data_IF_226285609927
#
_entry.id   IF_226285609927
#
_cell.length_a   1.000
_cell.length_b   1.000
_cell.length_c   1.000
_cell.angle_alpha   90.00
_cell.angle_beta   90.00
_cell.angle_gamma   90.00
#
_symmetry.space_group_name_H-M   'P 1'
#
loop_
_entity.id
_entity.type
_entity.pdbx_description
1 polymer ?
#
# COMPACT_ATOMS: atom_id res chain seq x y z
N UNK A 1 39.26 1.25 -16.63
CA UNK A 1 37.96 2.24 -17.38
C UNK A 1 36.96 2.08 -16.31
N UNK A 2 36.07 2.97 -16.04
CA UNK A 2 34.70 3.01 -15.77
C UNK A 2 33.89 2.74 -16.52
N UNK A 3 33.20 1.53 -17.00
CA UNK A 3 31.96 0.60 -17.52
C UNK A 3 30.80 1.43 -18.11
N UNK A 4 30.41 2.96 -16.99
CA UNK A 4 29.06 3.08 -17.08
C UNK A 4 28.94 4.44 -16.61
N UNK A 5 27.60 5.05 -16.01
CA UNK A 5 27.72 6.15 -15.57
C UNK A 5 26.15 6.25 -14.84
N UNK A 6 25.79 7.58 -14.06
CA UNK A 6 24.42 7.58 -13.57
C UNK A 6 23.85 8.81 -14.86
N UNK A 7 22.35 8.21 -14.87
CA UNK A 7 21.13 8.56 -15.45
C UNK A 7 20.07 9.21 -14.47
N UNK A 8 19.58 10.63 -14.86
CA UNK A 8 18.56 10.97 -14.14
C UNK A 8 17.55 11.79 -15.47
N UNK A 9 16.15 11.37 -15.18
CA UNK A 9 15.02 11.58 -16.05
C UNK A 9 13.81 11.93 -15.12
N UNK A 10 12.72 12.41 -16.02
CA UNK A 10 11.30 12.80 -15.28
C UNK A 10 11.33 13.45 -14.23
N UNK A 11 12.09 14.28 -13.53
CA UNK A 11 12.16 15.16 -12.19
C UNK A 11 10.88 15.93 -12.43
N UNK A 12 10.69 16.28 -11.38
CA UNK A 12 9.17 16.73 -10.76
C UNK A 12 9.61 17.63 -9.39
N UNK A 13 8.71 18.86 -9.40
CA UNK A 13 9.06 19.35 -8.14
C UNK A 13 7.28 19.42 -7.52
N UNK A 14 7.20 20.03 -6.54
CA UNK A 14 6.00 19.96 -6.00
C UNK A 14 5.80 20.47 -4.57
N UNK A 15 5.09 21.70 -4.13
CA UNK A 15 4.68 21.73 -2.40
C UNK A 15 3.98 21.08 -1.97
N UNK A 16 4.45 19.86 -2.08
CA UNK A 16 3.41 18.12 -1.40
C UNK A 16 4.00 17.86 -0.46
N UNK A 17 3.47 16.98 0.37
CA UNK A 17 4.30 16.14 1.09
C UNK A 17 4.98 14.74 0.37
N UNK A 18 5.82 14.57 0.55
CA UNK A 18 6.92 12.73 -0.05
C UNK A 18 5.86 11.50 0.82
N UNK A 19 5.62 10.66 -0.18
CA UNK A 19 4.52 9.55 0.35
C UNK A 19 5.67 8.85 1.69
N UNK A 20 5.09 8.58 2.61
CA UNK A 20 6.06 7.96 3.45
C UNK A 20 6.57 6.70 3.33
N UNK A 21 6.14 5.60 2.88
CA UNK A 21 6.46 4.47 2.59
C UNK A 21 6.20 4.13 0.79
N UNK A 22 7.02 4.20 0.19
CA UNK A 22 6.51 3.15 -1.50
C UNK A 22 7.01 1.67 -1.87
N UNK A 23 5.90 0.78 -1.94
CA UNK A 23 5.88 -0.11 -2.58
C UNK A 23 6.36 -0.54 -3.97
N UNK A 24 7.36 -0.91 -4.39
CA UNK A 24 7.66 -1.20 -5.83
C UNK A 24 7.45 -2.54 -5.95
N UNK A 25 6.17 -3.10 -6.56
CA UNK A 25 6.21 -4.31 -7.38
C UNK A 25 7.14 -4.59 -8.81
N UNK A 26 7.69 -5.01 -8.61
CA UNK A 26 7.98 -5.62 -10.05
C UNK A 26 7.78 -6.47 -10.98
N UNK A 27 8.01 -6.60 -12.17
CA UNK A 27 7.11 -7.13 -13.12
C UNK A 27 5.86 -7.27 -13.13
N UNK A 28 5.41 -6.13 -12.84
CA UNK A 28 3.50 -6.29 -12.24
C UNK A 28 2.73 -6.53 -13.58
N UNK A 29 2.84 -6.63 -14.78
CA UNK A 29 2.15 -7.38 -16.10
C UNK A 29 2.68 -9.07 -15.47
N UNK A 30 3.66 -9.64 -15.40
CA UNK A 30 3.88 -10.99 -14.74
C UNK A 30 2.59 -10.87 -13.64
N UNK A 31 2.83 -10.49 -12.76
CA UNK A 31 2.20 -10.48 -11.28
C UNK A 31 0.55 -10.99 -11.74
N UNK A 32 -0.05 -9.58 -12.16
CA UNK A 32 -1.04 -9.49 -12.95
C UNK A 32 -1.61 -11.15 -13.70
N UNK A 33 -1.30 -11.23 -14.85
CA UNK A 33 -1.25 -12.55 -15.50
C UNK A 33 -0.80 -13.96 -14.60
N UNK A 34 -0.34 -14.18 -13.39
CA UNK A 34 0.02 -15.48 -12.94
C UNK A 34 -0.75 -15.87 -12.07
N UNK A 35 -0.97 -14.53 -11.21
CA UNK A 35 -1.36 -14.37 -9.91
C UNK A 35 -2.96 -15.12 -9.98
N UNK A 36 -3.05 -16.21 -9.34
CA UNK A 36 -4.85 -16.95 -9.42
C UNK A 36 -5.59 -15.63 -9.13
N UNK A 37 -6.90 -15.78 -8.93
CA UNK A 37 -8.19 -15.15 -8.30
C UNK A 37 -8.20 -16.04 -7.15
N UNK A 38 -8.44 -14.70 -6.35
CA UNK A 38 -8.53 -14.99 -4.80
C UNK A 38 -6.67 -15.40 -3.92
N UNK A 39 -6.20 -15.08 -4.54
CA UNK A 39 -4.51 -14.96 -4.35
C UNK A 39 -4.33 -13.98 -4.10
N UNK A 40 -3.57 -13.47 -2.98
CA UNK A 40 -2.98 -12.26 -2.71
C UNK A 40 -1.21 -11.81 -3.00
N UNK A 41 -0.46 -10.89 -3.22
CA UNK A 41 0.83 -10.67 -2.69
C UNK A 41 0.61 -9.36 -1.42
N UNK A 42 1.84 -9.49 -1.03
CA UNK A 42 2.04 -8.55 0.66
C UNK A 42 3.09 -7.81 0.08
N UNK A 43 3.13 -6.66 0.80
CA UNK A 43 4.20 -5.28 0.59
C UNK A 43 4.93 -6.35 1.49
N UNK A 44 6.26 -5.25 1.89
CA UNK A 44 7.01 -5.51 2.93
C UNK A 44 6.57 -4.29 4.22
N UNK A 45 6.40 -5.37 5.28
CA UNK A 45 5.85 -4.32 6.94
C UNK A 45 6.41 -3.05 6.53
N UNK A 46 5.74 -1.72 6.60
CA UNK A 46 6.27 -0.48 7.13
C UNK A 46 5.79 -0.52 8.65
N UNK A 47 6.78 0.50 9.04
CA UNK A 47 6.15 1.42 11.07
C UNK A 47 6.19 2.76 10.56
N UNK A 48 4.95 3.01 10.94
CA UNK A 48 4.80 4.76 10.92
C UNK A 48 5.49 5.33 11.92
N UNK A 49 5.84 6.86 11.99
CA UNK A 49 6.29 7.47 12.85
C UNK A 49 5.37 7.36 14.40
N UNK A 50 4.76 6.80 14.54
CA UNK A 50 3.43 6.49 16.05
C UNK A 50 4.12 5.35 16.03
N UNK A 51 4.77 4.29 15.36
CA UNK A 51 5.49 2.92 15.99
C UNK A 51 4.39 2.00 15.59
N UNK A 52 3.26 2.35 14.92
CA UNK A 52 2.20 0.73 14.53
C UNK A 52 2.61 0.54 13.28
N UNK A 53 3.28 -0.91 13.20
CA UNK A 53 3.49 -1.37 12.13
C UNK A 53 2.36 -1.89 11.12
N UNK A 54 2.63 -1.82 9.81
CA UNK A 54 1.17 -2.34 9.12
C UNK A 54 2.10 -2.81 7.25
N UNK A 55 0.90 -3.53 6.71
CA UNK A 55 1.49 -4.12 5.78
C UNK A 55 -0.02 -3.85 4.46
N UNK A 56 0.41 -3.54 3.41
CA UNK A 56 -0.50 -3.58 2.27
C UNK A 56 -0.47 -5.39 1.57
N UNK A 57 -1.46 -5.57 1.12
CA UNK A 57 -1.93 -6.96 0.19
C UNK A 57 -2.72 -6.12 -0.65
N UNK A 58 -2.37 -6.64 -1.93
CA UNK A 58 -3.13 -6.72 -3.10
C UNK A 58 -3.35 -8.01 -3.77
N UNK A 59 -4.67 -8.64 -4.15
CA UNK A 59 -5.47 -9.14 -4.95
C UNK A 59 -5.07 -9.17 -6.37
N UNK A 60 -4.47 -9.42 -7.46
CA UNK A 60 -4.06 -8.72 -8.80
C UNK A 60 -5.15 -9.19 -9.18
N UNK A 61 -5.55 -10.39 -9.07
CA UNK A 61 -6.64 -11.05 -9.91
C UNK A 61 -7.74 -10.70 -9.65
N UNK A 62 -8.19 -10.24 -8.57
CA UNK A 62 -9.16 -9.71 -7.83
C UNK A 62 -9.20 -10.72 -6.66
N UNK A 63 -10.37 -10.48 -5.89
CA UNK A 63 -11.15 -11.76 -4.80
C UNK A 63 -12.42 -12.55 -5.61
N UNK A 64 -13.02 -13.13 -4.76
CA UNK A 64 -14.15 -14.41 -5.40
C UNK A 64 -15.44 -13.81 -5.87
N UNK A 65 -15.99 -12.11 -4.92
CA UNK A 65 -16.51 -11.54 -5.18
C UNK A 65 -16.40 -10.62 -5.87
N UNK A 66 -15.25 -10.54 -6.13
CA UNK A 66 -14.88 -9.52 -7.22
C UNK A 66 -14.30 -9.78 -8.28
N UNK A 67 -14.13 -10.81 -9.31
CA UNK A 67 -13.48 -11.12 -10.26
C UNK A 67 -12.59 -10.09 -11.11
N UNK A 68 -11.88 -10.15 -11.37
CA UNK A 68 -10.79 -9.21 -12.70
C UNK A 68 -10.28 -7.65 -11.83
N UNK A 69 -11.08 -7.47 -10.48
CA UNK A 69 -10.87 -5.83 -9.73
C UNK A 69 -9.93 -6.24 -8.95
N UNK A 70 -8.59 -5.42 -9.18
CA UNK A 70 -7.44 -5.39 -8.41
C UNK A 70 -7.76 -4.83 -7.09
N UNK A 71 -7.70 -5.25 -5.94
CA UNK A 71 -7.87 -5.31 -4.83
C UNK A 71 -7.38 -4.98 -3.65
N UNK A 72 -7.39 -3.73 -2.76
CA UNK A 72 -6.07 -3.18 -1.86
C UNK A 72 -6.88 -3.36 -0.46
N UNK A 73 -5.54 -3.89 0.20
CA UNK A 73 -6.16 -3.40 1.69
C UNK A 73 -4.64 -3.18 2.70
N UNK A 74 -5.33 -2.75 3.39
CA UNK A 74 -4.23 -2.05 4.53
C UNK A 74 -4.34 -3.04 6.06
N UNK A 75 -3.44 -3.68 6.51
CA UNK A 75 -3.84 -4.53 7.54
C UNK A 75 -2.69 -3.89 8.52
N UNK A 76 -2.92 -4.07 9.93
CA UNK A 76 -2.16 -3.58 10.54
C UNK A 76 -1.41 -4.82 10.82
N UNK A 77 -0.34 -5.08 11.46
CA UNK A 77 0.29 -6.11 11.82
C UNK A 77 1.24 -5.67 13.46
N UNK A 78 1.34 -6.72 14.39
CA UNK A 78 1.27 -6.80 15.65
C UNK A 78 3.02 -7.44 15.34
N UNK A 79 4.00 -7.32 16.02
CA UNK A 79 5.60 -7.77 15.68
C UNK A 79 5.71 -7.86 16.59
N UNK A 80 6.63 -8.77 17.27
CA UNK A 80 7.51 -8.94 18.54
C UNK A 80 8.42 -7.35 18.97
N UNK A 81 8.17 -6.86 20.42
CA UNK A 81 8.67 -5.92 20.53
C UNK A 81 8.00 -4.86 20.32
N UNK A 82 6.53 -4.90 20.31
CA UNK A 82 5.65 -3.64 19.88
C UNK A 82 5.02 -3.59 20.93
N UNK A 83 5.44 -2.22 21.87
CA UNK A 83 5.20 -1.77 22.91
C UNK A 83 4.88 -0.27 23.14
N UNK A 84 3.79 0.46 23.65
CA UNK A 84 3.22 1.82 24.01
C UNK A 84 2.66 2.27 22.86
N UNK A 85 2.19 1.84 21.58
CA UNK A 85 1.33 1.48 20.95
C UNK A 85 -0.24 1.47 21.75
N UNK A 86 -1.23 2.47 21.31
CA UNK A 86 -2.70 2.09 22.10
C UNK A 86 -2.95 1.25 21.22
N UNK A 87 -3.95 0.26 21.67
CA UNK A 87 -4.55 -0.98 21.17
C UNK A 87 -6.45 -1.01 21.48
N UNK A 88 -7.45 -0.89 20.80
CA UNK A 88 -6.74 -0.56 19.40
C UNK A 88 -7.22 0.67 18.72
N UNK A 89 -6.15 -0.10 17.18
CA UNK A 89 -5.32 1.56 16.98
C UNK A 89 -5.84 2.59 16.79
N UNK A 90 -6.14 3.84 17.22
CA UNK A 90 -7.38 4.69 16.97
C UNK A 90 -6.80 6.01 15.80
N UNK A 91 -8.04 6.05 15.40
CA UNK A 91 -7.72 6.81 14.30
C UNK A 91 -6.81 7.55 13.46
N UNK A 92 -6.01 6.29 13.02
CA UNK A 92 -5.01 6.06 11.70
C UNK A 92 -5.31 6.52 10.73
N UNK A 93 -5.52 7.49 9.50
CA UNK A 93 -5.93 7.54 8.39
C UNK A 93 -4.54 6.81 7.65
N UNK A 94 -4.69 5.68 6.97
CA UNK A 94 -4.28 5.43 5.53
C UNK A 94 -4.37 5.37 4.60
N UNK A 95 -3.54 6.21 3.57
CA UNK A 95 -3.69 6.25 2.62
C UNK A 95 -2.82 5.87 1.62
N UNK A 96 -3.49 4.91 0.15
CA UNK A 96 -3.20 4.18 -0.13
C UNK A 96 -3.24 4.76 -1.77
N UNK A 97 -2.19 4.70 -2.60
CA UNK A 97 -2.13 5.19 -4.38
C UNK A 97 -1.38 4.27 -4.75
N UNK A 98 -2.29 3.78 -5.65
CA UNK A 98 -1.83 3.48 -7.26
C UNK A 98 -1.28 4.69 -7.81
N UNK A 99 -0.06 4.81 -8.15
CA UNK A 99 0.93 5.75 -8.75
C UNK A 99 0.82 6.00 -11.00
N UNK A 100 0.10 6.79 -10.80
CA UNK A 100 0.13 6.86 -13.07
C UNK A 100 1.14 7.19 -13.14
N UNK A 101 2.49 6.45 -13.29
CA UNK A 101 3.87 6.85 -13.62
C UNK A 101 3.54 8.12 -15.16
N UNK A 102 3.00 8.83 -15.44
CA UNK A 102 3.16 9.99 -16.30
C UNK A 102 4.52 10.91 -15.94
N UNK A 103 4.99 10.89 -17.21
CA UNK A 103 6.72 11.92 -17.09
C UNK A 103 6.00 13.45 -15.97
N UNK A 104 4.61 14.01 -16.34
CA UNK A 104 4.73 15.01 -16.02
C UNK A 104 3.36 14.94 -14.86
N UNK A 105 3.65 15.64 -13.44
CA UNK A 105 3.30 15.26 -12.53
C UNK A 105 1.61 16.10 -12.48
N UNK A 106 1.57 17.05 -13.51
CA UNK A 106 -0.30 17.57 -13.24
C UNK A 106 -0.91 16.91 -14.18
N UNK A 107 -0.27 15.85 -14.91
CA UNK A 107 -1.41 15.05 -16.40
C UNK A 107 -1.59 13.56 -15.13
N UNK A 108 -0.62 13.14 -14.15
CA UNK A 108 -0.75 11.85 -13.83
C UNK A 108 -2.44 11.87 -12.74
N UNK A 109 -3.26 10.63 -13.41
CA UNK A 109 -4.64 9.99 -12.68
C UNK A 109 -4.59 8.86 -11.93
N UNK A 110 -3.14 9.20 -10.78
CA UNK A 110 -3.30 8.24 -9.85
C UNK A 110 -4.48 7.84 -8.97
N UNK A 111 -4.86 6.63 -8.67
CA UNK A 111 -6.07 6.25 -8.18
C UNK A 111 -5.95 6.10 -6.51
N UNK A 112 -6.54 6.50 -5.75
CA UNK A 112 -5.88 6.86 -4.67
C UNK A 112 -7.44 6.59 -3.42
N UNK A 113 -7.10 5.47 -2.35
CA UNK A 113 -8.09 5.26 -1.25
C UNK A 113 -7.04 5.30 0.39
N UNK A 114 -8.26 5.67 0.48
CA UNK A 114 -8.12 6.20 2.55
C UNK A 114 -8.93 5.37 2.69
N UNK A 115 -8.44 4.86 4.09
CA UNK A 115 -9.40 4.01 5.01
C UNK A 115 -8.78 4.51 6.53
N UNK A 116 -9.62 4.85 8.00
CA UNK A 116 -8.93 4.97 8.85
C UNK A 116 -9.51 4.52 9.79
N UNK A 117 -8.61 4.04 11.22
CA UNK A 117 -8.73 2.78 11.96
C UNK A 117 -9.85 3.52 12.88
N UNK A 118 -10.40 2.52 12.65
CA UNK A 118 -11.85 2.94 13.95
C UNK A 118 -11.84 1.91 15.50
N UNK A 119 -11.31 2.76 16.55
CA UNK A 119 -11.17 1.81 17.67
C UNK A 119 -12.53 1.32 18.05
N UNK A 120 -13.47 1.76 17.44
CA UNK A 120 -15.07 0.88 17.83
C UNK A 120 -15.25 0.24 16.66
N UNK A 121 -14.92 -0.04 15.96
CA UNK A 121 -14.99 -0.98 14.72
C UNK A 121 -14.70 -2.24 14.80
N UNK A 122 -15.97 -3.61 14.92
CA UNK A 122 -15.84 -4.34 15.41
C UNK A 122 -15.85 -5.58 13.85
N UNK A 123 -15.29 -6.04 14.03
CA UNK A 123 -15.59 -7.56 12.14
C UNK A 123 -16.89 -8.29 12.78
N UNK A 124 -17.57 -8.07 11.55
CA UNK A 124 -18.40 -8.88 11.69
C UNK A 124 -18.39 -10.19 11.95
N UNK A 125 -19.25 -10.82 12.96
CA UNK A 125 -19.06 -11.81 13.65
C UNK A 125 -18.10 -11.89 14.83
N UNK A 126 -17.64 -11.09 15.58
CA UNK A 126 -16.70 -11.08 16.59
C UNK A 126 -17.93 -10.81 18.07
N UNK A 127 -19.50 -10.73 17.61
CA UNK A 127 -20.26 -10.93 18.86
C UNK A 127 -20.97 -12.16 18.97
N UNK A 128 -19.87 -13.38 18.55
CA UNK A 128 -20.28 -14.63 19.16
C UNK A 128 -19.30 -15.27 19.98
#
# INVERSE_FOLDING_TARGET
PAAGGLSLDDINLSETTCPEFVWRVKNFGQVMDTTPLGTSIFSPPFTSKEGYTFQMQLYPSGKEDYPGQLSAYAHLVAREGDAGQTWPCPWKQMTMMLMDQHPHIQKRMSNQRSVTTDPTEKATDSDL
#
